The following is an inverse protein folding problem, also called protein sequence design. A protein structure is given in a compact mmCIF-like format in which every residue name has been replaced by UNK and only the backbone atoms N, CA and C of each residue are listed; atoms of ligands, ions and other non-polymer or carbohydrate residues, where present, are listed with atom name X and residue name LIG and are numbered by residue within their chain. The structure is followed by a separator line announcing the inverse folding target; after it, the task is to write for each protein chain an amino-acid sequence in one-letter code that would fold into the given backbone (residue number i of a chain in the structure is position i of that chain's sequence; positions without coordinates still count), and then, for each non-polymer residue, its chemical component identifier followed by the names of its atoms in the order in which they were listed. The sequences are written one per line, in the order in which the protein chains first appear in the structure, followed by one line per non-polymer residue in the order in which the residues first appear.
data_IF_099984773677
#
_entry.id   IF_099984773677
#
_cell.length_a   1.000
_cell.length_b   1.000
_cell.length_c   1.000
_cell.angle_alpha   90.00
_cell.angle_beta   90.00
_cell.angle_gamma   90.00
#
_symmetry.space_group_name_H-M   'P 1'
#
loop_
_entity.id
_entity.type
_entity.pdbx_description
1 polymer ?
#
# COMPACT_ATOMS: atom_id res chain seq x y z
N UNK A 1 4.58 -8.77 18.67
CA UNK A 1 3.28 -7.77 17.98
C UNK A 1 3.72 -7.66 16.64
N UNK A 2 3.28 -7.80 15.35
CA UNK A 2 3.78 -7.52 13.87
C UNK A 2 3.46 -6.33 13.97
N UNK A 3 2.71 -5.55 14.39
CA UNK A 3 2.72 -3.94 14.17
C UNK A 3 4.17 -3.53 14.52
N UNK A 4 4.77 -3.69 15.75
CA UNK A 4 5.76 -2.91 16.16
C UNK A 4 6.66 -3.51 15.03
N UNK A 5 6.98 -4.61 14.74
CA UNK A 5 8.23 -5.43 14.40
C UNK A 5 8.07 -5.12 13.16
N UNK A 6 7.15 -4.32 12.28
CA UNK A 6 7.05 -3.51 11.07
C UNK A 6 7.53 -2.05 10.98
N UNK A 7 7.09 -1.50 12.26
CA UNK A 7 7.41 -0.29 12.22
C UNK A 7 9.47 -0.41 12.59
N UNK A 8 9.44 -1.14 13.26
CA UNK A 8 11.08 -1.71 13.15
C UNK A 8 11.70 -1.69 12.08
N UNK A 9 11.48 -2.35 11.21
CA UNK A 9 11.94 -3.11 9.70
C UNK A 9 12.12 -1.56 8.89
N UNK A 10 11.19 -0.90 9.03
CA UNK A 10 10.38 0.12 8.08
C UNK A 10 11.75 1.24 8.50
N UNK A 11 12.18 1.70 9.83
CA UNK A 11 12.89 2.22 10.17
C UNK A 11 14.49 2.40 9.93
N UNK A 12 14.62 0.90 9.55
CA UNK A 12 16.01 0.66 9.39
C UNK A 12 15.97 0.43 7.59
N UNK A 13 15.09 0.80 7.58
CA UNK A 13 15.40 0.87 5.63
C UNK A 13 14.32 -0.84 5.31
N UNK A 14 14.46 -1.79 6.29
CA UNK A 14 14.24 -3.41 5.12
C UNK A 14 13.03 -3.70 5.09
N UNK A 15 12.84 -2.58 4.19
CA UNK A 15 11.27 -2.63 3.08
C UNK A 15 10.96 -4.31 3.05
N UNK A 16 11.61 -5.13 2.81
CA UNK A 16 11.38 -6.69 2.17
C UNK A 16 10.60 -7.51 3.19
N UNK A 17 11.14 -7.14 4.39
CA UNK A 17 10.70 -7.83 5.63
C UNK A 17 9.74 -7.18 6.28
N UNK A 18 9.26 -5.56 6.03
CA UNK A 18 8.63 -5.22 6.46
C UNK A 18 7.34 -5.57 5.98
N UNK A 19 7.41 -5.86 4.49
CA UNK A 19 6.36 -6.03 3.58
C UNK A 19 6.14 -7.85 4.27
N UNK A 20 6.77 -8.29 4.75
CA UNK A 20 6.61 -10.32 5.13
C UNK A 20 5.40 -9.88 5.98
N UNK A 21 6.02 -8.82 6.84
CA UNK A 21 5.05 -8.88 8.09
C UNK A 21 3.64 -8.13 7.78
N UNK A 22 3.85 -7.32 6.96
CA UNK A 22 2.48 -7.12 6.78
C UNK A 22 1.34 -7.88 5.49
N UNK A 23 2.48 -9.16 4.78
CA UNK A 23 1.39 -9.68 4.51
C UNK A 23 0.94 -10.82 5.24
N UNK A 24 1.29 -11.25 6.35
CA UNK A 24 0.55 -11.92 7.46
C UNK A 24 -0.25 -11.45 8.00
N UNK A 25 -0.34 -10.07 8.72
CA UNK A 25 -1.55 -9.05 8.65
C UNK A 25 -2.51 -9.38 7.82
N UNK A 26 -2.26 -9.47 6.70
CA UNK A 26 -3.50 -9.47 5.74
C UNK A 26 -3.85 -10.63 5.66
N UNK A 27 -3.27 -11.87 5.57
CA UNK A 27 -4.00 -13.31 5.52
C UNK A 27 -4.87 -13.11 6.95
N UNK A 28 -4.70 -12.43 7.96
CA UNK A 28 -4.89 -12.85 9.02
C UNK A 28 -6.66 -12.13 8.84
N UNK A 29 -6.81 -10.29 8.22
CA UNK A 29 -7.30 -9.90 7.98
C UNK A 29 -7.29 -8.92 6.79
N UNK A 30 -8.00 -9.89 5.81
CA UNK A 30 -7.44 -9.47 4.24
C UNK A 30 -8.02 -7.81 3.67
N UNK A 31 -9.24 -7.31 4.78
CA UNK A 31 -9.88 -6.52 4.46
C UNK A 31 -9.28 -5.09 5.06
N UNK A 32 -8.50 -5.32 6.13
CA UNK A 32 -7.94 -4.27 6.98
C UNK A 32 -7.35 -2.87 6.38
N UNK A 33 -8.25 -2.12 6.51
CA UNK A 33 -7.64 -0.48 5.36
C UNK A 33 -6.40 -0.10 5.83
N UNK A 34 -6.10 0.05 6.97
CA UNK A 34 -4.90 0.34 7.43
C UNK A 34 -3.92 -0.50 6.99
N UNK A 35 -4.01 -1.84 6.81
CA UNK A 35 -2.75 -2.69 6.28
C UNK A 35 -2.42 -2.55 4.83
N UNK A 36 -3.57 -2.55 4.52
CA UNK A 36 -3.34 -2.67 2.92
C UNK A 36 -3.06 -1.10 2.35
N UNK A 37 -3.22 0.21 3.23
CA UNK A 37 -2.17 1.41 2.84
C UNK A 37 -1.05 0.86 3.19
N UNK A 38 -0.71 0.81 4.25
CA UNK A 38 1.23 0.08 4.66
C UNK A 38 1.51 -0.61 3.80
N UNK A 39 0.83 -1.28 3.37
CA UNK A 39 1.86 -2.44 1.93
C UNK A 39 1.46 -1.48 1.05
N UNK A 40 0.80 -1.15 0.31
CA UNK A 40 0.65 0.03 -0.61
C UNK A 40 1.69 0.94 -0.70
N UNK A 41 1.98 1.61 0.29
CA UNK A 41 3.66 2.46 0.94
C UNK A 41 4.60 1.59 0.78
N UNK A 42 5.24 0.80 1.15
CA UNK A 42 5.90 -0.25 0.99
C UNK A 42 6.24 -0.71 -0.60
N UNK A 43 4.76 -1.05 -1.18
CA UNK A 43 5.51 -1.51 -2.99
C UNK A 43 5.99 0.21 -3.44
N UNK A 44 5.17 0.79 -2.77
CA UNK A 44 5.53 1.94 -3.50
C UNK A 44 7.17 2.53 -3.60
N UNK A 45 7.86 2.56 -2.08
CA UNK A 45 9.16 2.62 -1.93
C UNK A 45 9.91 1.34 -2.69
N UNK A 46 9.74 0.32 -2.89
CA UNK A 46 10.34 -0.88 -3.53
C UNK A 46 10.04 -0.35 -5.33
N UNK A 47 9.02 0.31 -5.69
CA UNK A 47 8.94 0.43 -6.64
C UNK A 47 8.24 -0.61 -7.53
N UNK A 48 7.71 -0.96 -6.90
CA UNK A 48 5.87 -1.78 -7.24
C UNK A 48 5.02 -0.67 -7.84
N UNK A 49 4.54 0.13 -8.27
CA UNK A 49 3.75 1.15 -8.58
C UNK A 49 2.57 0.55 -8.58
N UNK A 50 2.82 -0.38 -9.62
CA UNK A 50 1.23 -1.44 -9.81
C UNK A 50 0.62 -1.70 -9.02
N UNK A 51 1.78 -2.49 -7.76
CA UNK A 51 0.90 -3.33 -6.49
C UNK A 51 0.27 -2.34 -5.67
N UNK A 52 1.07 -1.17 -5.90
CA UNK A 52 0.34 -0.02 -4.52
C UNK A 52 -0.87 0.17 -5.37
N UNK A 53 -0.61 0.38 -6.35
CA UNK A 53 -2.40 1.18 -7.00
C UNK A 53 -3.37 0.23 -6.41
N UNK A 54 -2.85 -1.20 -7.42
CA UNK A 54 -4.01 -2.10 -6.58
C UNK A 54 -4.27 -2.23 -5.26
N UNK A 55 -3.64 -1.63 -4.18
CA UNK A 55 -3.74 -2.04 -3.17
C UNK A 55 -4.58 -0.76 -2.72
N UNK A 56 -4.43 0.81 -3.33
CA UNK A 56 -5.29 1.95 -2.72
C UNK A 56 -6.44 1.58 -3.24
N UNK A 57 -6.64 1.00 -4.78
CA UNK A 57 -8.04 0.63 -5.27
C UNK A 57 -8.70 -0.54 -4.09
N UNK A 58 -8.12 -1.16 -3.77
CA UNK A 58 -8.79 -1.84 -2.56
C UNK A 58 -9.12 -1.02 -1.87
N UNK A 59 -8.75 -0.71 -1.01
CA UNK A 59 -8.89 0.86 -0.04
C UNK A 59 -10.14 1.71 -0.53
N UNK A 60 -9.81 2.00 -1.69
CA UNK A 60 -11.19 2.60 -1.83
C UNK A 60 -12.33 1.78 -1.90
N UNK A 61 -12.60 0.58 -2.78
CA UNK A 61 -13.74 0.15 -2.76
C UNK A 61 -14.08 -0.26 -1.37
N UNK A 62 -13.07 -0.58 -0.21
CA UNK A 62 -13.79 -1.00 1.17
C UNK A 62 -14.22 0.60 1.68
N UNK A 63 -13.09 1.64 1.38
CA UNK A 63 -13.47 3.15 2.15
C UNK A 63 -13.73 3.80 1.07
N UNK A 64 -15.03 4.28 0.59
CA UNK A 64 -15.16 4.77 -0.92
C UNK A 64 -15.25 6.38 -0.32
N UNK A 65 -15.90 7.03 1.23
CA UNK A 65 -15.84 7.77 1.38
C UNK A 65 -14.78 8.36 2.41
N UNK A 66 -14.06 7.82 2.16
CA UNK A 66 -12.73 7.88 3.21
C UNK A 66 -12.10 9.87 3.58
N UNK A 67 -11.99 10.06 4.18
CA UNK A 67 -11.46 11.73 3.76
C UNK A 67 -10.49 12.14 2.82
N UNK A 68 -9.52 11.26 2.80
CA UNK A 68 -8.63 11.62 1.79
C UNK A 68 -8.67 10.37 0.33
N UNK A 69 -10.24 10.00 -0.13
CA UNK A 69 -10.60 8.98 -1.23
C UNK A 69 -10.09 10.39 -2.49
N UNK A 70 -10.35 10.99 -2.26
CA UNK A 70 -10.52 11.85 -3.65
C UNK A 70 -8.61 12.09 -4.15
N UNK A 71 -7.09 12.30 -3.14
CA UNK A 71 -6.09 11.94 -2.67
C UNK A 71 -5.75 10.60 -3.14
N UNK A 72 -6.85 9.43 -2.74
CA UNK A 72 -6.07 8.37 -3.46
C UNK A 72 -6.01 7.91 -4.61
N UNK A 73 -7.71 8.58 -5.18
CA UNK A 73 -7.63 8.32 -6.66
C UNK A 73 -7.14 9.32 -7.72
N UNK A 74 -6.26 10.34 -7.23
CA UNK A 74 -5.09 10.99 -7.89
C UNK A 74 -4.23 10.27 -7.59
N UNK A 75 -3.45 9.03 -6.56
CA UNK A 75 -2.30 8.75 -6.58
C UNK A 75 -1.97 7.08 -7.02
N UNK A 76 -3.58 6.67 -7.40
CA UNK A 76 -4.02 5.82 -8.13
C UNK A 76 -3.67 6.11 -9.48
N UNK A 77 -4.42 7.04 -9.75
CA UNK A 77 -3.51 7.45 -11.30
C UNK A 77 -2.29 7.93 -11.50
N UNK A 78 -1.97 8.70 -10.58
CA UNK A 78 -0.13 8.72 -10.68
C UNK A 78 0.27 7.60 -11.51
N UNK A 79 0.11 6.43 -10.30
CA UNK A 79 0.70 5.39 -10.28
C UNK A 79 0.66 4.08 -11.44
N UNK A 80 -0.85 4.28 -11.99
CA UNK A 80 -0.72 3.68 -13.00
C UNK A 80 -0.63 3.88 -14.05
N UNK A 81 -0.76 5.64 -14.51
CA UNK A 81 -0.43 6.15 -15.44
C UNK A 81 0.64 6.55 -16.13
N UNK A 82 1.49 6.54 -15.12
CA UNK A 82 2.97 6.75 -15.47
C UNK A 82 3.73 6.51 -16.68
N UNK A 83 3.65 5.11 -17.05
CA UNK A 83 4.54 4.44 -17.98
C UNK A 83 3.74 4.91 -19.64
N UNK A 84 2.78 5.52 -19.09
CA UNK A 84 1.84 5.50 -21.00
C UNK A 84 2.36 6.93 -21.23
N UNK A 85 2.39 7.48 -20.67
CA UNK A 85 3.31 8.82 -21.46
C UNK A 85 4.62 8.89 -22.13
N UNK A 86 5.11 7.75 -22.27
CA UNK A 86 6.14 7.38 -23.03
C UNK A 86 5.53 6.95 -24.30
N UNK A 87 4.51 6.73 -24.71
CA UNK A 87 3.75 6.61 -25.83
C UNK A 87 3.35 7.41 -26.18
#
# INVERSE_FOLDING_TARGET
MLHNLRAIYVERRDMPRALSAVERLLVIAPSDVRTLRERADLYEKLGGSSAAAADLLRVLQLEPSAKDAKALRAKVERLRGTPRLLN
#
